data_IF_407179486005
#
_entry.id   IF_407179486005
#
_cell.length_a   1.000
_cell.length_b   1.000
_cell.length_c   1.000
_cell.angle_alpha   90.00
_cell.angle_beta   90.00
_cell.angle_gamma   90.00
#
_symmetry.space_group_name_H-M   'P 1'
#
loop_
_entity.id
_entity.type
_entity.pdbx_description
1 polymer ?
#
# COMPACT_ATOMS: atom_id res chain seq x y z
N UNK A 1 -6.54 -4.60 -3.71
CA UNK A 1 -5.71 -5.43 -3.48
C UNK A 1 -6.02 -6.45 -2.74
N UNK A 2 -5.35 -7.14 -3.12
CA UNK A 2 -5.46 -8.75 -1.91
C UNK A 2 -4.50 -10.19 -2.71
N UNK A 3 -4.79 -10.54 -3.77
CA UNK A 3 -4.29 -11.74 -4.46
C UNK A 3 -2.77 -11.28 -4.71
N UNK A 4 -2.34 -10.75 -5.52
CA UNK A 4 -1.50 -10.04 -5.92
C UNK A 4 0.05 -10.26 -5.17
N UNK A 5 -0.62 -9.32 -4.10
CA UNK A 5 0.20 -9.25 -2.97
C UNK A 5 0.47 -10.56 -2.13
N UNK A 6 -0.01 -11.25 -2.17
CA UNK A 6 -0.08 -12.43 -1.21
C UNK A 6 0.37 -13.78 -2.27
N UNK A 7 0.79 -14.01 -3.41
CA UNK A 7 1.34 -14.45 -4.37
C UNK A 7 2.79 -14.02 -3.72
N UNK A 8 2.78 -12.67 -4.09
CA UNK A 8 4.34 -12.17 -4.07
C UNK A 8 4.80 -12.60 -2.86
N UNK A 9 4.11 -12.68 -1.61
CA UNK A 9 4.41 -13.14 -0.33
C UNK A 9 4.96 -14.99 -0.12
N UNK A 10 3.62 -15.33 -1.21
CA UNK A 10 4.12 -17.24 -1.05
C UNK A 10 5.50 -17.19 -1.77
N UNK A 11 5.76 -16.91 -3.15
CA UNK A 11 6.97 -16.83 -3.11
C UNK A 11 8.02 -16.63 -2.95
N UNK A 12 8.15 -15.65 -2.04
CA UNK A 12 8.92 -14.96 -0.86
C UNK A 12 9.38 -16.26 -0.26
N UNK A 13 8.17 -16.85 0.39
CA UNK A 13 8.37 -17.72 1.34
C UNK A 13 8.54 -18.91 1.01
N UNK A 14 8.57 -19.29 -0.35
CA UNK A 14 8.88 -20.97 -1.38
C UNK A 14 10.51 -20.55 -0.79
N UNK A 15 10.95 -18.80 -1.80
CA UNK A 15 12.37 -19.31 -1.91
C UNK A 15 13.00 -19.25 -0.38
N UNK A 16 12.67 -18.76 0.64
CA UNK A 16 13.16 -18.33 1.51
C UNK A 16 13.21 -20.02 2.35
N UNK A 17 12.15 -20.43 2.25
CA UNK A 17 12.55 -22.00 2.64
C UNK A 17 13.24 -23.20 1.96
N UNK A 18 13.73 -22.36 0.60
CA UNK A 18 14.79 -23.31 0.09
C UNK A 18 16.33 -22.89 0.25
N UNK A 19 16.03 -21.38 0.86
CA UNK A 19 17.47 -21.07 0.84
C UNK A 19 17.96 -21.99 2.48
N UNK A 20 16.59 -21.91 3.49
CA UNK A 20 16.73 -22.75 4.15
C UNK A 20 17.47 -23.98 4.37
N UNK A 21 16.82 -24.63 3.33
CA UNK A 21 17.27 -25.95 2.89
C UNK A 21 18.53 -26.47 2.45
N UNK A 22 19.03 -25.44 2.19
CA UNK A 22 20.36 -25.64 1.01
C UNK A 22 21.47 -25.19 2.03
N UNK A 23 20.96 -24.30 3.15
CA UNK A 23 21.86 -23.70 4.26
C UNK A 23 22.17 -24.69 5.32
N UNK A 24 20.76 -25.37 5.24
CA UNK A 24 20.55 -26.61 6.97
C UNK A 24 20.74 -27.89 6.58
N UNK A 25 20.23 -28.30 5.40
CA UNK A 25 19.97 -29.30 4.63
C UNK A 25 18.10 -29.89 4.84
N UNK A 26 17.59 -29.03 5.70
CA UNK A 26 16.68 -29.27 6.09
C UNK A 26 14.86 -28.84 5.51
N UNK A 27 14.13 -29.27 5.46
CA UNK A 27 12.72 -28.61 4.69
C UNK A 27 11.93 -27.81 5.61
N UNK A 28 10.99 -27.15 5.02
CA UNK A 28 10.17 -26.77 6.13
C UNK A 28 8.50 -26.81 5.50
N UNK A 29 7.30 -26.38 6.20
CA UNK A 29 6.11 -25.93 5.63
C UNK A 29 6.07 -24.51 5.28
N UNK A 30 5.37 -24.18 3.80
CA UNK A 30 5.67 -22.97 3.99
C UNK A 30 3.76 -22.48 3.75
N UNK A 31 3.24 -21.23 4.40
CA UNK A 31 1.91 -20.81 3.82
C UNK A 31 2.04 -19.63 3.81
N UNK A 32 0.52 -18.87 3.55
CA UNK A 32 0.48 -17.44 3.68
C UNK A 32 -0.86 -17.28 3.79
N UNK A 33 -1.12 -15.88 3.71
CA UNK A 33 -3.15 -15.90 4.03
C UNK A 33 -3.32 -14.17 3.37
N UNK A 34 -4.40 -14.41 2.88
CA UNK A 34 -4.86 -13.45 2.66
C UNK A 34 -5.23 -11.86 3.40
N UNK A 35 -5.83 -12.62 4.35
CA UNK A 35 -6.31 -11.66 5.62
C UNK A 35 -4.88 -11.09 6.06
N UNK A 36 -3.80 -11.87 6.46
CA UNK A 36 -2.86 -11.61 6.92
C UNK A 36 -2.14 -10.47 5.65
N UNK A 37 -2.19 -10.77 4.73
CA UNK A 37 -1.58 -9.54 3.90
C UNK A 37 -1.98 -8.75 3.70
N UNK A 38 -3.90 -8.60 3.37
CA UNK A 38 -4.95 -7.58 3.53
C UNK A 38 -4.48 -6.59 5.13
N UNK A 39 -4.28 -7.40 5.85
CA UNK A 39 -4.08 -6.45 7.21
C UNK A 39 -3.14 -5.59 6.98
N UNK A 40 -1.16 -6.22 6.46
CA UNK A 40 -0.59 -5.56 6.25
C UNK A 40 -0.18 -4.48 5.55
N UNK A 41 -1.27 -4.70 4.00
CA UNK A 41 -1.40 -3.90 3.42
C UNK A 41 -2.08 -2.28 3.84
N UNK A 42 -2.69 -2.84 4.77
CA UNK A 42 -3.84 -1.55 5.43
C UNK A 42 -3.08 -0.98 6.44
N UNK A 43 -1.85 -1.64 6.78
CA UNK A 43 -1.46 -1.08 8.16
C UNK A 43 -1.00 0.24 8.83
N UNK A 44 -1.20 1.22 7.79
CA UNK A 44 -1.33 2.55 8.43
C UNK A 44 -3.01 2.94 8.75
N UNK A 45 -4.29 2.35 7.89
CA UNK A 45 -5.29 2.78 8.30
C UNK A 45 -5.56 1.84 9.88
N UNK A 46 -5.11 0.31 10.09
CA UNK A 46 -5.04 -0.52 11.13
C UNK A 46 -4.34 0.39 12.78
N UNK A 47 -3.63 0.97 12.46
CA UNK A 47 -3.00 1.77 13.44
C UNK A 47 -3.82 3.05 13.83
N UNK A 48 -4.11 3.73 12.78
CA UNK A 48 -5.00 4.97 13.02
C UNK A 48 -6.18 4.20 13.84
N UNK A 49 -7.01 3.27 13.45
CA UNK A 49 -8.13 2.81 14.52
C UNK A 49 -7.24 2.29 15.85
N UNK A 50 -6.49 1.70 15.80
CA UNK A 50 -5.79 1.60 17.26
C UNK A 50 -5.33 2.52 18.22
N UNK A 51 -5.40 3.76 17.36
CA UNK A 51 -5.17 5.34 18.14
C UNK A 51 -6.61 6.17 18.38
N UNK A 52 -7.40 5.51 18.26
CA UNK A 52 -8.74 5.57 18.33
C UNK A 52 -9.23 7.21 16.90
N UNK A 53 -8.56 7.18 16.11
CA UNK A 53 -8.66 7.96 15.15
C UNK A 53 -10.17 7.88 14.29
N UNK A 54 -10.56 8.65 14.36
CA UNK A 54 -12.08 8.75 13.87
C UNK A 54 -11.75 8.80 12.20
N UNK A 55 -12.62 8.08 11.13
CA UNK A 55 -12.16 7.52 9.79
C UNK A 55 -13.78 8.36 9.47
N UNK A 56 -13.36 9.48 8.67
CA UNK A 56 -14.68 10.38 8.01
C UNK A 56 -15.27 9.27 6.74
N UNK A 57 -16.70 10.01 6.70
CA UNK A 57 -17.12 9.18 5.96
C UNK A 57 -16.84 9.35 4.66
N UNK A 58 -16.59 8.25 4.04
CA UNK A 58 -16.15 8.52 2.32
C UNK A 58 -17.46 8.69 1.75
N UNK A 59 -18.04 10.49 1.72
CA UNK A 59 -18.49 10.58 0.53
C UNK A 59 -18.26 10.24 -0.88
N UNK A 60 -19.47 9.73 -1.55
CA UNK A 60 -19.22 10.00 -2.91
C UNK A 60 -19.99 11.22 -3.90
N UNK A 61 -19.40 12.05 -4.78
CA UNK A 61 -18.08 11.76 -4.95
C UNK A 61 -16.83 12.21 -4.34
N UNK A 62 -16.02 11.41 -4.05
CA UNK A 62 -14.85 12.13 -3.16
C UNK A 62 -14.51 13.01 -3.55
N UNK A 63 -14.24 14.24 -2.33
CA UNK A 63 -14.02 15.77 -3.13
C UNK A 63 -12.35 15.81 -3.68
N UNK A 64 -12.15 16.70 -4.60
CA UNK A 64 -11.46 16.61 -5.77
C UNK A 64 -9.53 17.76 -4.75
N UNK A 65 -8.73 16.88 -4.24
CA UNK A 65 -7.81 17.67 -3.70
C UNK A 65 -6.46 18.28 -4.94
N UNK A 66 -6.45 19.62 -4.69
CA UNK A 66 -5.91 20.36 -5.92
C UNK A 66 -4.59 20.43 -5.88
N UNK A 67 -3.98 19.57 -5.15
CA UNK A 67 -2.27 18.68 -5.36
C UNK A 67 -2.11 17.74 -5.26
N UNK A 68 -3.38 16.80 -5.22
CA UNK A 68 -3.38 15.33 -4.86
C UNK A 68 -4.43 14.65 -5.93
N UNK A 69 -4.65 14.85 -7.32
CA UNK A 69 -5.64 14.29 -8.06
C UNK A 69 -5.31 13.96 -9.71
N UNK A 70 -6.17 13.93 -10.38
CA UNK A 70 -5.84 13.82 -11.79
C UNK A 70 -6.86 14.84 -12.78
N UNK A 71 -5.87 15.62 -13.54
CA UNK A 71 -6.54 16.77 -14.41
C UNK A 71 -6.50 15.99 -15.93
N UNK A 72 -7.33 16.72 -16.10
CA UNK A 72 -7.88 17.06 -17.60
C UNK A 72 -6.33 17.92 -18.20
N UNK A 73 -6.08 17.86 -19.75
CA UNK A 73 -5.14 18.25 -20.54
C UNK A 73 -5.88 18.95 -21.97
N UNK A 74 -5.43 19.44 -21.91
CA UNK A 74 -6.12 20.39 -23.78
C UNK A 74 -6.23 19.31 -24.64
N UNK A 75 -5.38 18.35 -24.92
CA UNK A 75 -5.30 17.09 -26.01
C UNK A 75 -6.27 15.85 -25.11
N UNK A 76 -6.90 16.26 -24.43
CA UNK A 76 -8.38 14.87 -24.25
C UNK A 76 -7.59 14.21 -23.18
N UNK A 77 -6.38 14.40 -22.73
CA UNK A 77 -5.43 13.34 -21.57
C UNK A 77 -5.45 13.68 -20.13
N UNK A 78 -5.36 12.70 -19.46
CA UNK A 78 -5.38 12.79 -17.74
C UNK A 78 -3.69 13.12 -17.03
N UNK A 79 -3.40 13.73 -16.60
CA UNK A 79 -2.42 13.61 -15.57
C UNK A 79 -2.91 13.48 -14.28
N UNK A 80 -1.80 12.54 -13.18
CA UNK A 80 -2.07 12.83 -11.81
C UNK A 80 -1.24 14.20 -11.29
N UNK A 81 -1.49 14.60 -10.49
CA UNK A 81 -0.61 15.56 -9.33
C UNK A 81 -0.56 14.87 -8.39
N UNK A 82 0.58 14.74 -7.58
CA UNK A 82 0.98 14.71 -6.46
C UNK A 82 2.36 15.18 -5.41
N UNK A 83 1.54 16.57 -5.48
CA UNK A 83 2.57 17.02 -4.38
C UNK A 83 2.06 17.17 -2.86
N UNK A 84 3.27 16.58 -1.99
CA UNK A 84 2.98 16.32 -1.12
C UNK A 84 3.11 17.81 -0.32
N UNK A 85 4.38 18.64 -0.43
CA UNK A 85 4.93 19.81 -0.05
C UNK A 85 4.09 20.82 -0.77
N UNK A 86 3.81 21.44 0.06
CA UNK A 86 3.16 23.54 -0.40
C UNK A 86 4.25 24.27 -0.16
N UNK A 87 5.13 24.31 0.32
CA UNK A 87 5.94 25.38 1.50
C UNK A 87 6.90 25.74 0.47
N UNK A 88 6.65 27.33 -0.08
CA UNK A 88 7.73 27.76 -1.03
C UNK A 88 9.37 28.13 0.20
N UNK A 89 10.21 27.46 0.06
CA UNK A 89 11.41 28.36 0.94
C UNK A 89 11.86 29.40 0.12
N UNK A 90 11.19 30.33 1.24
CA UNK A 90 11.57 31.98 0.34
C UNK A 90 10.77 32.84 1.26
N UNK A 91 10.52 32.50 2.62
CA UNK A 91 9.37 33.84 3.66
C UNK A 91 10.02 33.60 5.15
N UNK A 92 11.09 33.67 5.21
CA UNK A 92 11.34 34.25 6.78
C UNK A 92 10.97 35.37 7.39
#
# INVERSE_FOLDING_TARGET
>A
MGDHPTGMALYGAIMTALYKRETTGEGCEVSTSLMANGAWANGVFIQAALMDIEFPQRNEPVPRHPFYDFYDTKDEREFALGMINSRLNGQS
#
